data_IF_476419901848
#
_entry.id   IF_476419901848
#
_cell.length_a   1.000
_cell.length_b   1.000
_cell.length_c   1.000
_cell.angle_alpha   90.00
_cell.angle_beta   90.00
_cell.angle_gamma   90.00
#
_symmetry.space_group_name_H-M   'P 1'
#
loop_
_entity.id
_entity.type
_entity.pdbx_description
1 polymer ?
#
# COMPACT_ATOMS: atom_id res chain seq x y z
N UNK A 1 -57.70 11.66 13.27
CA UNK A 1 -56.55 12.25 13.81
C UNK A 1 -55.53 10.81 13.50
N UNK A 2 -54.49 11.41 12.95
CA UNK A 2 -54.12 12.52 12.49
C UNK A 2 -52.84 12.02 11.51
N UNK A 3 -52.86 12.08 10.20
CA UNK A 3 -51.75 12.21 9.67
C UNK A 3 -50.48 12.75 9.66
N UNK A 4 -49.22 11.88 10.74
CA UNK A 4 -47.93 12.71 10.58
C UNK A 4 -47.35 11.52 10.04
N UNK A 5 -47.40 11.76 8.91
CA UNK A 5 -45.97 11.28 7.90
C UNK A 5 -44.62 11.68 8.04
N UNK A 6 -44.07 10.80 9.73
CA UNK A 6 -42.56 11.01 9.69
C UNK A 6 -41.88 10.65 8.46
N UNK A 7 -41.72 11.38 7.26
CA UNK A 7 -40.89 11.44 5.95
C UNK A 7 -39.88 10.28 7.33
N UNK A 8 -39.76 9.16 6.71
CA UNK A 8 -38.87 8.23 6.38
C UNK A 8 -37.58 8.67 5.29
N UNK A 9 -36.52 9.69 5.54
CA UNK A 9 -35.81 10.03 4.68
C UNK A 9 -35.19 8.89 4.60
N UNK A 10 -34.70 8.20 2.92
CA UNK A 10 -33.37 7.55 2.86
C UNK A 10 -32.14 8.35 3.50
N UNK A 11 -31.90 7.60 4.90
CA UNK A 11 -30.70 7.99 5.26
C UNK A 11 -30.05 7.11 4.44
N UNK A 12 -29.44 8.04 3.35
CA UNK A 12 -28.72 7.39 2.18
C UNK A 12 -27.60 7.72 2.78
N UNK A 13 -27.26 7.10 3.99
CA UNK A 13 -25.69 7.22 4.34
C UNK A 13 -25.09 6.86 2.91
N UNK A 14 -24.50 7.92 2.46
CA UNK A 14 -23.31 8.38 1.61
C UNK A 14 -22.44 7.68 2.71
N UNK A 15 -22.05 6.49 2.88
CA UNK A 15 -21.11 6.26 3.20
C UNK A 15 -20.40 7.03 2.08
N UNK A 16 -19.37 7.81 2.04
CA UNK A 16 -18.62 8.40 1.97
C UNK A 16 -17.41 7.51 2.37
N UNK A 17 -17.30 6.21 1.08
CA UNK A 17 -16.04 5.52 1.20
C UNK A 17 -14.89 6.73 1.92
N UNK A 18 -14.71 6.61 2.81
CA UNK A 18 -13.23 7.26 3.03
C UNK A 18 -12.29 6.48 1.70
N UNK A 19 -11.64 6.77 1.43
CA UNK A 19 -10.92 6.35 0.17
C UNK A 19 -9.66 5.98 0.80
N UNK A 20 -9.23 4.56 1.00
CA UNK A 20 -7.88 4.58 1.53
C UNK A 20 -6.67 4.70 0.91
N UNK A 21 -6.06 5.63 1.69
CA UNK A 21 -5.19 5.95 0.83
C UNK A 21 -4.18 5.44 0.90
N UNK A 22 -3.65 4.26 1.68
CA UNK A 22 -2.18 3.91 2.56
C UNK A 22 -0.78 4.74 2.04
N UNK A 23 -0.06 5.44 3.02
CA UNK A 23 0.94 6.31 2.48
C UNK A 23 2.60 4.82 2.50
N UNK A 24 2.30 4.29 3.25
CA UNK A 24 3.63 3.28 2.86
C UNK A 24 2.71 1.23 3.19
N UNK A 25 3.63 0.92 4.25
CA UNK A 25 3.46 -0.86 4.14
C UNK A 25 3.13 -0.86 5.73
N UNK A 26 3.40 0.30 6.40
CA UNK A 26 2.75 0.22 7.57
C UNK A 26 0.68 0.18 7.67
N UNK A 27 0.75 1.72 6.96
CA UNK A 27 -0.65 1.76 6.72
C UNK A 27 -1.78 0.42 6.35
N UNK A 28 -0.78 0.10 4.92
CA UNK A 28 -1.33 -1.36 4.99
C UNK A 28 -1.36 -2.54 5.75
N UNK A 29 -0.71 -2.34 6.63
CA UNK A 29 -0.22 -3.81 7.41
C UNK A 29 -1.52 -3.27 9.23
N UNK A 30 -1.61 -1.87 9.15
CA UNK A 30 -2.64 -1.36 10.69
C UNK A 30 -4.10 -1.49 10.32
N UNK A 31 -4.39 -1.68 8.41
CA UNK A 31 -6.12 -2.18 7.68
C UNK A 31 -5.98 -3.24 7.89
N UNK A 32 -5.26 -4.11 8.05
CA UNK A 32 -5.48 -5.81 8.69
C UNK A 32 -4.14 -6.58 7.09
N UNK A 33 -3.84 -6.34 6.40
CA UNK A 33 -3.14 -6.92 5.69
C UNK A 33 -2.35 -7.57 5.68
N UNK A 34 -1.81 -8.44 6.43
CA UNK A 34 -0.39 -8.84 7.10
C UNK A 34 0.22 -9.85 6.14
N UNK A 35 0.24 -9.99 5.23
CA UNK A 35 0.85 -11.11 4.25
C UNK A 35 1.91 -10.20 3.53
N UNK A 36 2.88 -10.39 3.19
CA UNK A 36 3.73 -9.75 2.61
C UNK A 36 4.20 -9.88 0.90
N UNK A 37 3.91 -9.07 0.19
CA UNK A 37 3.04 -8.98 -1.19
C UNK A 37 3.52 -7.69 -1.82
N UNK A 38 3.27 -7.79 -2.97
CA UNK A 38 2.94 -6.47 -3.80
C UNK A 38 1.83 -5.56 -3.54
N UNK A 39 1.68 -4.48 -3.18
CA UNK A 39 0.69 -3.18 -2.98
C UNK A 39 0.93 -2.32 -3.29
N UNK A 40 -0.29 -1.32 -2.92
CA UNK A 40 -0.23 0.19 -3.89
C UNK A 40 -0.41 0.97 -2.95
N UNK A 41 0.58 2.08 -2.79
CA UNK A 41 0.84 3.28 -1.79
C UNK A 41 0.66 4.26 -2.38
N UNK A 42 0.08 5.64 -1.86
CA UNK A 42 -0.42 6.65 -2.38
C UNK A 42 0.48 7.49 -1.67
N UNK A 43 1.91 7.92 -1.77
CA UNK A 43 2.87 8.74 -0.51
C UNK A 43 2.81 10.17 -1.36
N UNK A 44 2.30 10.51 -2.34
CA UNK A 44 2.09 11.74 -3.17
C UNK A 44 0.65 11.83 -3.62
N UNK A 45 0.22 11.82 -3.08
CA UNK A 45 -1.61 11.50 -3.16
C UNK A 45 -2.39 10.69 -3.95
N UNK A 46 -3.76 10.50 -4.32
CA UNK A 46 -4.17 9.80 -4.61
C UNK A 46 -4.24 10.21 -6.67
N UNK A 47 -3.49 11.03 -7.04
CA UNK A 47 -2.88 10.77 -8.12
C UNK A 47 -1.53 10.30 -9.01
N UNK A 48 -1.18 9.69 -8.07
CA UNK A 48 0.21 8.93 -8.01
C UNK A 48 0.51 8.11 -7.13
N UNK A 49 -0.13 6.98 -7.65
CA UNK A 49 0.41 5.74 -7.13
C UNK A 49 1.28 5.02 -7.35
N UNK A 50 1.86 4.06 -5.93
CA UNK A 50 3.44 3.31 -6.49
C UNK A 50 3.07 1.61 -5.82
N UNK A 51 3.53 1.08 -6.80
CA UNK A 51 3.31 -0.46 -6.43
C UNK A 51 4.90 -0.60 -5.60
N UNK A 52 4.73 -1.15 -4.86
CA UNK A 52 6.00 -1.78 -3.51
C UNK A 52 5.90 -2.84 -2.88
N UNK A 53 7.04 -3.71 -3.10
CA UNK A 53 6.87 -4.98 -2.09
C UNK A 53 6.56 -4.54 -0.56
N UNK A 54 5.40 -4.97 -0.17
CA UNK A 54 5.55 -5.13 1.42
C UNK A 54 6.40 -6.32 2.22
N UNK A 55 7.00 -6.05 3.11
CA UNK A 55 7.61 -7.17 3.86
C UNK A 55 7.26 -7.19 5.09
N UNK A 56 6.05 -7.37 5.12
CA UNK A 56 5.38 -7.58 6.80
C UNK A 56 5.71 -8.92 7.94
N UNK A 57 6.94 -9.35 7.38
CA UNK A 57 7.28 -9.87 8.85
C UNK A 57 6.89 -11.33 8.71
N UNK A 58 7.03 -12.34 9.85
CA UNK A 58 6.54 -13.36 10.11
C UNK A 58 5.74 -12.96 11.80
N UNK A 59 4.48 -13.23 11.25
CA UNK A 59 3.49 -13.68 12.51
C UNK A 59 4.11 -14.03 13.74
N UNK A 60 5.05 -14.82 13.50
CA UNK A 60 5.68 -16.00 14.69
C UNK A 60 6.83 -15.25 15.67
N UNK A 61 7.58 -13.83 15.25
CA UNK A 61 8.72 -13.46 15.62
C UNK A 61 8.60 -12.73 16.96
N UNK A 62 8.60 -13.33 18.29
CA UNK A 62 8.59 -13.18 19.15
C UNK A 62 10.20 -11.58 19.62
N UNK A 63 10.97 -11.94 18.01
CA UNK A 63 12.06 -10.97 18.66
C UNK A 63 11.27 -9.22 17.97
N UNK A 64 11.17 -8.24 18.41
CA UNK A 64 10.61 -7.08 18.13
C UNK A 64 10.88 -6.29 16.81
N UNK A 65 11.47 -7.60 15.75
CA UNK A 65 11.86 -6.81 14.74
C UNK A 65 10.90 -6.58 13.78
N UNK A 66 9.66 -5.93 14.24
CA UNK A 66 8.42 -5.91 13.65
C UNK A 66 8.09 -5.66 12.42
N UNK A 67 8.02 -6.52 11.42
CA UNK A 67 7.43 -6.43 10.08
C UNK A 67 6.64 -5.52 9.60
N UNK A 68 7.11 -4.84 8.42
CA UNK A 68 6.11 -3.50 7.96
C UNK A 68 6.55 -2.31 7.34
N UNK A 69 7.57 -3.37 6.44
CA UNK A 69 8.87 -2.37 5.65
C UNK A 69 8.40 -1.99 4.37
N UNK A 70 8.36 -0.62 3.71
CA UNK A 70 8.32 -0.55 2.38
C UNK A 70 9.71 -0.58 1.86
N UNK A 71 9.92 -1.53 1.16
CA UNK A 71 10.71 -2.25 0.30
C UNK A 71 10.94 -0.86 -1.08
N UNK A 72 12.13 -0.39 -0.99
CA UNK A 72 12.40 0.60 -1.92
C UNK A 72 13.32 0.28 -2.81
N UNK A 73 14.57 -1.36 -2.49
CA UNK A 73 15.32 -1.73 -3.32
C UNK A 73 15.14 -3.29 -2.97
N UNK A 74 15.53 -4.15 -3.95
CA UNK A 74 15.15 -5.61 -3.56
C UNK A 74 16.41 -6.03 -4.66
N UNK A 75 17.17 -7.02 -4.42
CA UNK A 75 18.27 -8.20 -5.48
C UNK A 75 17.78 -9.35 -4.89
N UNK A 76 17.78 -10.37 -5.58
CA UNK A 76 17.68 -12.01 -5.32
C UNK A 76 18.45 -12.77 -6.02
N UNK A 77 18.32 -12.84 -7.24
CA UNK A 77 18.47 -13.80 -8.75
C UNK A 77 19.84 -12.81 -9.57
N UNK A 78 19.57 -11.50 -9.91
CA UNK A 78 20.55 -11.21 -10.65
C UNK A 78 19.99 -10.78 -12.00
N UNK A 79 18.57 -11.11 -11.77
CA UNK A 79 17.86 -10.85 -13.27
C UNK A 79 17.80 -8.96 -13.94
N UNK A 80 17.32 -8.19 -12.90
CA UNK A 80 18.03 -6.92 -13.52
C UNK A 80 18.96 -6.31 -13.05
N UNK A 81 19.50 -5.43 -14.37
CA UNK A 81 20.38 -4.74 -14.21
C UNK A 81 20.54 -3.64 -13.19
N UNK A 82 21.17 -3.11 -12.66
CA UNK A 82 21.63 -2.06 -11.59
C UNK A 82 22.32 -1.04 -12.60
N UNK A 83 23.51 -1.30 -13.43
CA UNK A 83 24.15 -0.15 -13.87
C UNK A 83 23.48 0.30 -15.09
N UNK A 84 22.64 1.84 -14.82
CA UNK A 84 21.47 1.90 -15.30
C UNK A 84 22.17 3.86 -14.84
N UNK A 85 21.59 4.53 -15.84
CA UNK A 85 21.50 6.34 -15.72
C UNK A 85 20.78 6.36 -14.92
N UNK A 86 21.23 8.08 -14.64
CA UNK A 86 20.29 8.62 -13.32
C UNK A 86 19.11 9.00 -13.83
N UNK A 87 18.35 8.94 -14.89
CA UNK A 87 17.34 9.08 -14.77
C UNK A 87 16.36 8.30 -14.69
N UNK A 88 16.53 6.78 -14.90
CA UNK A 88 15.79 5.63 -14.56
C UNK A 88 16.14 5.23 -13.16
N UNK A 89 17.24 5.85 -12.35
CA UNK A 89 17.17 5.94 -10.89
C UNK A 89 16.13 6.80 -10.04
N UNK A 90 15.75 7.89 -10.76
CA UNK A 90 14.71 8.91 -10.63
C UNK A 90 13.42 8.36 -10.36
N UNK A 91 13.23 7.65 -11.76
CA UNK A 91 11.55 6.86 -12.04
C UNK A 91 11.43 5.99 -11.60
N UNK A 92 12.51 4.94 -10.78
CA UNK A 92 12.51 3.64 -10.53
C UNK A 92 12.37 2.40 -11.72
N UNK A 93 13.04 1.50 -11.50
CA UNK A 93 13.22 0.69 -12.94
C UNK A 93 12.81 -1.33 -12.03
N UNK A 94 12.57 -1.67 -12.49
CA UNK A 94 12.48 -3.36 -12.06
C UNK A 94 10.72 -3.95 -11.89
N UNK A 95 10.76 -5.21 -11.16
CA UNK A 95 9.26 -5.63 -10.71
C UNK A 95 9.20 -5.48 -9.29
N UNK A 96 8.51 -4.93 -8.40
CA UNK A 96 8.11 -5.05 -7.11
C UNK A 96 8.20 -6.47 -6.91
N UNK A 97 7.43 -7.28 -7.30
CA UNK A 97 7.60 -9.05 -6.69
C UNK A 97 8.68 -9.67 -7.41
N UNK A 98 9.66 -8.81 -7.88
CA UNK A 98 11.06 -9.44 -8.29
C UNK A 98 12.39 -8.67 -7.55
N UNK A 99 13.24 -8.68 -8.21
CA UNK A 99 14.32 -7.10 -8.28
C UNK A 99 13.86 -6.17 -8.87
N UNK A 100 14.09 -5.03 -8.04
CA UNK A 100 13.29 -3.48 -8.14
C UNK A 100 14.65 -2.39 -7.51
N UNK A 101 14.31 -1.33 -7.96
CA UNK A 101 14.17 0.27 -7.40
C UNK A 101 13.51 1.18 -7.70
N UNK A 102 12.56 1.27 -6.70
CA UNK A 102 11.86 2.78 -6.57
C UNK A 102 11.88 3.66 -6.90
#
# INVERSE_FOLDING_TARGET
VSMLLLLLLPVAAVSDSVKFLPLDCEDIYNNGSIHSGVYTIFPAGHASPVQVYCDMGCEDSIDNDGGKWTVIQRRMDGTVNFYRPWDQYKKGFGNPAGEYWL
#
